data_IF_031271312635
#
_entry.id   IF_031271312635
#
_cell.length_a   1.000
_cell.length_b   1.000
_cell.length_c   1.000
_cell.angle_alpha   90.00
_cell.angle_beta   90.00
_cell.angle_gamma   90.00
#
_symmetry.space_group_name_H-M   'P 1'
#
loop_
_entity.id
_entity.type
_entity.pdbx_description
1 polymer ?
#
# COMPACT_ATOMS: atom_id res chain seq x y z
N UNK A 1 15.59 16.97 -15.69
CA UNK A 1 13.76 17.13 -16.28
C UNK A 1 13.75 15.95 -17.90
N UNK A 2 13.19 15.07 -17.63
CA UNK A 2 12.54 14.51 -18.57
C UNK A 2 11.92 14.94 -19.71
N UNK A 3 12.09 15.12 -20.54
CA UNK A 3 11.05 15.89 -21.83
C UNK A 3 9.44 15.31 -21.27
N UNK A 4 8.68 15.60 -21.46
CA UNK A 4 7.36 14.98 -21.18
C UNK A 4 7.22 13.99 -22.49
N UNK A 5 6.95 12.72 -22.78
CA UNK A 5 6.57 11.91 -23.47
C UNK A 5 5.30 12.44 -23.88
N UNK A 6 5.49 12.05 -25.32
CA UNK A 6 4.01 12.34 -25.92
C UNK A 6 2.92 11.31 -25.61
N UNK A 7 1.63 11.29 -25.89
CA UNK A 7 0.80 10.78 -25.55
C UNK A 7 0.63 9.42 -25.81
N UNK A 8 0.88 9.16 -27.27
CA UNK A 8 1.26 8.15 -27.75
C UNK A 8 2.37 6.94 -27.31
N UNK A 9 3.18 7.83 -27.25
CA UNK A 9 4.82 7.01 -26.79
C UNK A 9 4.25 6.61 -25.42
N UNK A 10 3.67 7.06 -24.22
CA UNK A 10 2.86 7.40 -22.75
C UNK A 10 2.45 5.73 -23.18
N UNK A 11 1.67 5.64 -23.73
CA UNK A 11 0.71 4.51 -24.08
C UNK A 11 1.04 3.27 -24.72
N UNK A 12 2.09 3.73 -25.06
CA UNK A 12 3.08 2.19 -25.89
C UNK A 12 4.23 2.04 -25.10
N UNK A 13 4.91 2.94 -24.21
CA UNK A 13 5.29 2.35 -22.92
C UNK A 13 4.71 1.63 -22.10
N UNK A 14 2.92 1.81 -21.65
CA UNK A 14 2.33 1.20 -20.65
C UNK A 14 2.21 0.26 -20.95
N UNK A 15 1.91 -0.30 -23.07
CA UNK A 15 1.40 -1.44 -23.25
C UNK A 15 2.95 -2.50 -23.16
N UNK A 16 3.79 -1.96 -23.55
CA UNK A 16 4.96 -2.75 -23.43
C UNK A 16 5.57 -3.18 -22.09
N UNK A 17 5.73 -2.69 -20.98
CA UNK A 17 5.85 -2.36 -19.91
C UNK A 17 4.59 -3.89 -19.47
N UNK A 18 3.55 -3.05 -19.40
CA UNK A 18 2.19 -4.30 -18.92
C UNK A 18 2.31 -6.06 -19.89
N UNK A 19 3.11 -5.65 -20.87
CA UNK A 19 2.97 -7.65 -21.63
C UNK A 19 4.27 -7.72 -21.02
N UNK A 20 5.64 -6.94 -20.78
CA UNK A 20 6.93 -7.55 -20.49
C UNK A 20 6.46 -7.97 -18.87
N UNK A 21 5.62 -7.63 -17.82
CA UNK A 21 5.89 -8.12 -16.68
C UNK A 21 5.65 -9.53 -16.86
N UNK A 22 4.40 -10.09 -17.93
CA UNK A 22 4.18 -11.53 -17.57
C UNK A 22 5.71 -12.73 -18.03
N UNK A 23 6.77 -12.24 -18.67
CA UNK A 23 7.64 -12.76 -19.25
C UNK A 23 8.94 -12.50 -17.82
N UNK A 24 9.46 -11.80 -17.49
CA UNK A 24 10.29 -11.98 -16.10
C UNK A 24 10.63 -12.58 -15.24
N UNK A 25 9.43 -13.52 -15.06
CA UNK A 25 10.21 -15.07 -14.51
C UNK A 25 10.66 -15.76 -15.29
N UNK A 26 10.43 -15.74 -16.31
CA UNK A 26 11.43 -16.47 -17.32
C UNK A 26 12.74 -15.83 -18.15
N UNK A 27 13.22 -14.66 -18.39
CA UNK A 27 14.06 -13.70 -18.70
C UNK A 27 14.69 -12.97 -18.31
N UNK A 28 14.16 -12.63 -16.75
CA UNK A 28 14.23 -11.63 -15.74
C UNK A 28 14.45 -10.02 -16.59
N UNK A 29 15.05 -8.76 -15.59
CA UNK A 29 14.77 -7.80 -16.04
C UNK A 29 16.08 -7.49 -17.50
N UNK A 30 15.54 -8.15 -18.54
CA UNK A 30 16.91 -8.11 -19.79
C UNK A 30 15.90 -7.70 -20.65
N UNK A 31 17.17 -7.16 -21.75
CA UNK A 31 16.04 -7.04 -23.46
C UNK A 31 16.15 -8.20 -23.78
N UNK A 32 16.02 -9.08 -23.77
CA UNK A 32 15.37 -10.51 -23.72
C UNK A 32 13.74 -10.56 -23.65
N UNK A 33 13.37 -9.87 -22.56
CA UNK A 33 12.38 -9.80 -22.12
C UNK A 33 11.59 -8.71 -22.64
N UNK A 34 12.23 -7.56 -23.14
CA UNK A 34 11.71 -6.56 -24.30
C UNK A 34 11.42 -7.20 -25.31
N UNK A 35 12.34 -8.13 -25.81
CA UNK A 35 11.97 -8.70 -27.53
C UNK A 35 10.80 -9.94 -27.59
N UNK A 36 10.91 -10.67 -26.09
CA UNK A 36 9.26 -11.12 -26.16
C UNK A 36 8.66 -10.39 -25.70
N UNK A 37 8.74 -9.48 -25.50
CA UNK A 37 7.13 -8.63 -25.25
C UNK A 37 6.68 -8.21 -26.28
N UNK A 38 7.64 -7.42 -27.42
CA UNK A 38 7.32 -6.45 -28.46
C UNK A 38 6.87 -7.65 -29.68
N UNK A 39 7.48 -9.01 -29.69
CA UNK A 39 6.67 -10.28 -30.38
C UNK A 39 5.44 -10.69 -30.06
N UNK A 40 5.08 -10.56 -28.69
CA UNK A 40 3.51 -10.95 -28.41
C UNK A 40 2.50 -9.56 -28.87
N UNK A 41 3.21 -8.33 -28.43
CA UNK A 41 2.10 -6.90 -28.97
C UNK A 41 1.84 -6.97 -30.90
N UNK A 42 2.81 -7.84 -31.38
CA UNK A 42 2.98 -8.19 -32.94
C UNK A 42 3.14 -6.67 -33.64
N UNK A 43 3.55 -5.63 -32.79
CA UNK A 43 4.22 -4.48 -33.42
C UNK A 43 5.58 -4.24 -33.84
N UNK A 44 5.88 -3.82 -34.81
CA UNK A 44 7.09 -3.25 -35.22
C UNK A 44 7.56 -2.03 -34.59
N UNK A 45 8.38 -1.77 -33.58
CA UNK A 45 8.86 -0.40 -33.02
C UNK A 45 10.08 -0.19 -32.96
N UNK A 46 10.06 0.75 -34.05
CA UNK A 46 11.77 1.36 -34.08
C UNK A 46 12.65 1.48 -32.87
N UNK A 47 13.55 1.12 -33.64
CA UNK A 47 15.08 1.22 -32.30
C UNK A 47 15.07 2.79 -31.88
N UNK A 48 14.39 3.93 -32.77
CA UNK A 48 14.64 5.21 -32.20
C UNK A 48 13.53 5.56 -31.49
N UNK A 49 12.68 4.68 -31.60
CA UNK A 49 10.87 4.86 -31.02
C UNK A 49 11.56 4.34 -29.72
N UNK A 50 12.20 3.11 -29.67
CA UNK A 50 12.52 2.56 -28.14
C UNK A 50 13.26 3.27 -27.10
N UNK A 51 14.49 4.01 -27.67
CA UNK A 51 15.58 4.08 -27.02
C UNK A 51 14.88 6.04 -26.23
N UNK A 52 13.72 6.15 -27.20
CA UNK A 52 13.20 7.13 -27.03
C UNK A 52 12.15 7.26 -25.82
N UNK A 53 11.45 6.42 -25.56
CA UNK A 53 10.66 5.85 -24.79
C UNK A 53 10.85 5.38 -23.58
N UNK A 54 12.56 4.63 -23.52
CA UNK A 54 13.31 4.06 -22.43
C UNK A 54 14.68 4.24 -22.43
N UNK A 55 14.77 5.88 -22.12
CA UNK A 55 15.95 7.09 -22.13
C UNK A 55 16.79 6.17 -21.15
N UNK A 56 16.29 6.00 -20.13
CA UNK A 56 17.52 5.32 -18.92
C UNK A 56 17.28 3.76 -19.60
N UNK A 57 16.93 3.30 -20.26
CA UNK A 57 16.92 1.62 -20.14
C UNK A 57 15.71 0.55 -20.14
N UNK A 58 15.43 0.20 -21.05
CA UNK A 58 14.07 -0.80 -20.52
C UNK A 58 14.30 -1.35 -19.28
N UNK A 59 15.29 -2.01 -18.54
CA UNK A 59 15.36 -2.62 -17.70
C UNK A 59 14.71 -2.11 -16.43
N UNK A 60 15.52 -1.26 -16.34
CA UNK A 60 14.83 0.33 -14.77
C UNK A 60 13.56 0.15 -14.98
N UNK A 61 13.50 0.71 -16.13
CA UNK A 61 11.71 1.28 -16.75
C UNK A 61 11.04 -0.31 -16.24
N UNK A 62 11.07 -1.18 -16.29
CA UNK A 62 10.51 -2.46 -16.25
C UNK A 62 10.03 -2.75 -14.78
N UNK A 63 11.34 -2.81 -14.01
CA UNK A 63 11.52 -2.20 -12.32
C UNK A 63 11.06 -1.66 -11.77
N UNK A 64 10.92 -0.54 -12.11
CA UNK A 64 10.29 0.77 -11.78
C UNK A 64 8.78 0.89 -12.43
N UNK A 65 7.99 0.32 -13.25
CA UNK A 65 6.96 -0.24 -13.23
C UNK A 65 6.09 -1.38 -12.71
N UNK A 66 6.82 -2.29 -12.22
CA UNK A 66 6.59 -3.17 -10.73
C UNK A 66 6.13 -2.55 -9.58
N UNK A 67 7.35 -2.25 -9.53
CA UNK A 67 7.68 -1.10 -7.97
C UNK A 67 6.31 -0.31 -7.96
N UNK A 68 5.77 0.73 -9.10
CA UNK A 68 4.68 0.90 -8.70
C UNK A 68 3.67 0.12 -9.28
N UNK A 69 2.97 -0.64 -9.47
CA UNK A 69 2.51 -1.37 -9.58
C UNK A 69 1.67 -2.02 -8.74
N UNK A 70 3.29 -2.52 -7.16
CA UNK A 70 3.10 -2.93 -6.55
C UNK A 70 2.91 -1.91 -5.19
N UNK A 71 3.13 -0.82 -5.51
CA UNK A 71 2.57 0.49 -4.68
C UNK A 71 1.26 0.39 -4.30
N UNK A 72 0.79 0.55 -6.10
CA UNK A 72 -0.98 0.65 -6.14
C UNK A 72 -1.64 -0.68 -6.01
N UNK A 73 -0.72 -2.01 -5.62
CA UNK A 73 -1.94 -3.08 -5.14
C UNK A 73 -2.02 -2.81 -3.49
N UNK A 74 -0.50 -2.72 -2.71
CA UNK A 74 -0.39 -2.23 -1.58
C UNK A 74 -1.89 -1.19 -0.91
N UNK A 75 -1.91 0.06 -1.78
CA UNK A 75 -2.09 0.92 -1.64
C UNK A 75 -4.17 0.72 -1.40
N UNK A 76 -4.77 -0.31 -2.46
CA UNK A 76 -5.85 -0.63 -2.96
C UNK A 76 -6.37 -1.44 -1.68
N UNK A 77 -5.26 -2.73 -1.67
CA UNK A 77 -5.65 -3.39 -0.32
C UNK A 77 -5.47 -2.64 1.23
N UNK A 78 -4.65 -1.79 1.38
CA UNK A 78 -5.01 -1.14 2.51
C UNK A 78 -6.34 -0.22 2.61
N UNK A 79 -6.96 0.83 1.79
CA UNK A 79 -8.10 1.28 1.26
C UNK A 79 -9.02 0.10 1.70
N UNK A 80 -8.87 -0.98 0.97
CA UNK A 80 -9.95 -1.97 1.27
C UNK A 80 -10.57 -2.14 2.50
N UNK A 81 -9.36 -2.36 2.90
CA UNK A 81 -9.16 -2.75 4.82
C UNK A 81 -9.56 -2.41 5.72
N UNK A 82 -9.24 -1.20 5.38
CA UNK A 82 -9.06 -0.11 6.30
C UNK A 82 -9.34 1.27 6.14
N UNK A 83 -10.02 1.94 5.26
CA UNK A 83 -11.06 2.61 5.07
C UNK A 83 -11.80 2.74 6.42
N UNK A 84 -12.39 4.36 5.92
CA UNK A 84 -13.25 4.99 7.48
C UNK A 84 -14.77 3.61 7.16
N UNK A 85 -14.88 3.59 5.80
CA UNK A 85 -16.36 2.84 5.54
C UNK A 85 -16.51 1.49 6.12
N UNK A 86 -14.92 0.78 5.56
CA UNK A 86 -14.91 -0.56 5.84
C UNK A 86 -14.75 -1.04 7.43
N UNK A 87 -14.42 0.38 8.66
CA UNK A 87 -13.83 -0.02 10.13
C UNK A 87 -15.54 0.68 10.37
N UNK A 88 -16.44 1.23 9.83
CA UNK A 88 -17.50 1.91 10.46
C UNK A 88 -18.60 0.39 9.89
N UNK A 89 -18.46 -0.58 9.18
CA UNK A 89 -19.06 -1.44 8.75
C UNK A 89 -18.83 -2.77 9.38
N UNK A 90 -17.49 -2.89 9.88
CA UNK A 90 -17.07 -3.82 10.91
C UNK A 90 -17.62 -3.53 11.99
N UNK A 91 -17.32 -2.64 12.87
CA UNK A 91 -18.32 -2.13 13.95
C UNK A 91 -19.78 -2.36 13.78
N UNK A 92 -20.47 -2.39 12.57
CA UNK A 92 -22.20 -2.34 12.37
C UNK A 92 -22.58 -4.01 12.42
N UNK A 93 -21.38 -4.60 11.90
CA UNK A 93 -21.62 -6.16 11.99
C UNK A 93 -21.23 -6.59 13.47
N UNK A 94 -20.79 -5.98 14.33
CA UNK A 94 -20.21 -6.21 15.69
C UNK A 94 -20.50 -5.43 16.67
N UNK A 95 -21.82 -5.04 16.72
CA UNK A 95 -22.17 -3.62 17.20
C UNK A 95 -21.91 -3.62 19.09
N UNK A 96 -22.35 -4.96 19.55
CA UNK A 96 -22.55 -5.16 21.07
C UNK A 96 -21.32 -5.48 21.32
N UNK A 97 -20.33 -5.80 20.57
CA UNK A 97 -19.33 -6.11 20.94
C UNK A 97 -18.18 -4.65 20.77
N UNK A 98 -18.30 -3.55 19.74
CA UNK A 98 -17.75 -2.38 19.94
C UNK A 98 -18.44 -1.65 21.32
N UNK A 99 -19.63 -1.66 21.81
CA UNK A 99 -19.79 -0.86 22.53
C UNK A 99 -19.35 -1.57 23.95
N UNK A 100 -19.31 -3.21 23.88
CA UNK A 100 -18.75 -3.82 25.36
C UNK A 100 -17.50 -3.49 25.23
N UNK A 101 -16.36 -2.26 24.52
CA UNK A 101 -15.36 -2.78 24.70
C UNK A 101 -14.72 -4.00 23.98
N UNK A 102 -15.17 -5.51 23.19
CA UNK A 102 -14.61 -6.26 23.18
C UNK A 102 -14.16 -6.64 21.45
N UNK A 103 -14.84 -5.71 20.83
CA UNK A 103 -14.44 -5.70 19.15
C UNK A 103 -12.91 -5.03 19.24
N UNK A 104 -11.79 -5.86 18.88
CA UNK A 104 -10.47 -5.36 18.47
C UNK A 104 -10.40 -4.22 17.34
N UNK A 105 -10.05 -2.44 17.33
CA UNK A 105 -10.08 -1.93 16.43
C UNK A 105 -8.76 -1.92 15.34
N UNK A 106 -8.52 -2.22 14.27
CA UNK A 106 -7.24 -1.89 13.74
C UNK A 106 -6.17 -1.01 14.09
N UNK A 107 -5.35 -1.38 14.22
CA UNK A 107 -4.43 -0.69 15.18
C UNK A 107 -2.82 -0.16 13.63
N UNK A 108 -2.13 0.58 14.34
CA UNK A 108 -0.78 1.00 13.23
C UNK A 108 0.02 -0.48 12.86
N UNK A 109 0.00 -0.96 13.74
CA UNK A 109 1.07 -2.40 13.30
C UNK A 109 0.36 -3.45 12.14
N UNK A 110 -1.26 -3.33 12.57
CA UNK A 110 -1.77 -4.15 11.42
C UNK A 110 -1.82 -3.60 9.79
N UNK A 111 -1.39 -1.70 10.36
CA UNK A 111 -1.66 -1.85 8.65
C UNK A 111 -0.14 -1.73 8.08
N UNK A 112 0.73 -1.62 9.16
CA UNK A 112 1.94 -1.84 8.50
C UNK A 112 2.86 -3.38 8.24
N UNK A 113 2.08 -4.35 9.07
CA UNK A 113 1.93 -5.88 8.77
C UNK A 113 1.01 -6.26 7.06
N UNK A 114 0.03 -5.48 7.17
CA UNK A 114 -0.50 -5.74 5.93
C UNK A 114 0.11 -5.27 4.60
N UNK A 115 0.64 -4.00 4.88
CA UNK A 115 1.41 -3.00 3.27
C UNK A 115 2.30 -3.93 3.05
N UNK A 116 3.28 -4.99 4.24
CA UNK A 116 4.60 -5.57 3.72
C UNK A 116 4.79 -6.63 3.24
N UNK A 117 3.45 -7.64 3.76
CA UNK A 117 2.94 -8.54 3.67
C UNK A 117 2.20 -8.51 2.07
N UNK A 118 1.71 -7.55 1.70
CA UNK A 118 1.20 -7.60 0.53
C UNK A 118 2.07 -6.94 -0.50
N UNK A 119 3.34 -6.44 -0.05
CA UNK A 119 4.39 -6.18 -1.20
C UNK A 119 5.02 -7.53 -1.15
N UNK A 120 5.16 -8.19 -0.22
CA UNK A 120 6.37 -9.29 -0.32
C UNK A 120 5.11 -10.64 -1.59
N UNK A 121 4.11 -10.39 -1.38
CA UNK A 121 3.08 -11.34 -2.29
C UNK A 121 3.29 -11.13 -3.60
N UNK A 122 3.24 -9.77 -3.63
CA UNK A 122 3.65 -9.22 -5.34
C UNK A 122 4.71 -9.62 -5.85
N UNK A 123 6.20 -9.54 -5.11
CA UNK A 123 6.92 -9.56 -5.70
C UNK A 123 7.67 -11.00 -5.40
N UNK A 124 7.06 -11.71 -4.73
CA UNK A 124 7.22 -13.25 -4.35
C UNK A 124 7.25 -13.90 -5.96
N UNK A 125 6.62 -13.67 -6.93
CA UNK A 125 7.17 -14.98 -8.31
C UNK A 125 7.98 -14.12 -8.88
N UNK A 126 8.15 -13.29 -8.76
CA UNK A 126 9.86 -12.54 -9.19
C UNK A 126 10.97 -12.40 -8.21
N UNK A 127 10.90 -13.06 -7.17
CA UNK A 127 12.35 -13.29 -6.19
C UNK A 127 13.38 -13.25 -6.68
N UNK A 128 13.02 -14.55 -7.63
CA UNK A 128 14.49 -15.48 -7.94
C UNK A 128 14.95 -14.42 -9.03
N UNK A 129 14.42 -13.51 -9.84
CA UNK A 129 14.93 -12.67 -10.63
C UNK A 129 15.46 -10.48 -9.48
N UNK A 130 14.57 -10.70 -8.70
CA UNK A 130 14.38 -9.68 -8.08
C UNK A 130 15.99 -9.08 -7.54
N UNK A 131 17.14 -9.87 -7.16
CA UNK A 131 18.36 -9.57 -6.94
C UNK A 131 18.79 -8.73 -8.39
N UNK A 132 18.70 -8.80 -9.11
CA UNK A 132 19.11 -7.95 -10.57
C UNK A 132 17.74 -6.59 -10.79
N UNK A 133 16.87 -6.65 -10.14
CA UNK A 133 15.93 -5.49 -10.14
C UNK A 133 16.57 -4.58 -9.24
N UNK A 134 17.27 -4.91 -7.85
CA UNK A 134 17.62 -4.49 -6.65
C UNK A 134 19.16 -3.37 -7.05
N UNK A 135 20.11 -4.62 -7.68
CA UNK A 135 21.25 -4.01 -8.50
C UNK A 135 21.05 -2.76 -9.32
N UNK A 136 19.56 -2.35 -10.07
CA UNK A 136 19.67 -1.62 -10.91
C UNK A 136 18.64 -0.53 -10.04
N UNK A 137 17.96 -0.63 -9.39
CA UNK A 137 17.82 0.79 -8.39
C UNK A 137 18.96 1.45 -8.11
N UNK A 138 19.57 0.63 -7.43
CA UNK A 138 20.98 1.13 -6.95
C UNK A 138 22.38 1.90 -7.42
N UNK A 139 22.08 1.92 -8.80
CA UNK A 139 22.97 2.71 -9.47
C UNK A 139 22.75 4.38 -9.53
N UNK A 140 23.58 4.99 -8.87
CA UNK A 140 23.23 6.32 -9.39
C UNK A 140 22.30 7.22 -9.84
N UNK A 141 22.08 6.97 -11.14
CA UNK A 141 21.50 7.09 -12.13
C UNK A 141 19.68 6.95 -11.85
N UNK A 142 19.70 5.75 -11.32
CA UNK A 142 18.17 5.25 -11.10
C UNK A 142 18.01 5.92 -9.77
N UNK A 143 18.95 5.81 -8.79
CA UNK A 143 18.72 6.13 -7.27
C UNK A 143 17.49 7.25 -6.73
N UNK A 144 17.57 8.33 -7.14
CA UNK A 144 16.66 9.44 -7.43
C UNK A 144 15.07 9.25 -7.79
N UNK A 145 15.22 8.03 -8.27
CA UNK A 145 13.49 7.37 -9.38
C UNK A 145 13.15 6.19 -7.80
N UNK A 146 14.33 5.70 -7.87
CA UNK A 146 13.77 4.77 -6.45
C UNK A 146 13.87 5.37 -5.36
N UNK A 147 14.20 6.25 -4.91
CA UNK A 147 13.78 6.88 -3.68
C UNK A 147 12.56 7.68 -3.88
N UNK A 148 11.90 8.18 -4.59
CA UNK A 148 10.71 8.31 -4.97
C UNK A 148 9.61 7.25 -4.79
N UNK A 149 9.83 5.97 -5.44
CA UNK A 149 9.10 5.20 -5.52
C UNK A 149 8.60 4.58 -4.20
N UNK A 150 10.02 4.33 -3.38
CA UNK A 150 10.24 4.06 -1.66
C UNK A 150 8.98 5.15 -0.99
N UNK A 151 9.57 6.13 -1.18
CA UNK A 151 8.63 7.30 -0.60
C UNK A 151 7.50 7.14 -0.15
N UNK A 152 6.78 6.86 -1.89
CA UNK A 152 5.41 6.81 -1.98
C UNK A 152 4.33 5.78 -1.21
N UNK A 153 5.29 4.57 -1.40
CA UNK A 153 4.86 3.32 -0.69
C UNK A 153 4.93 3.62 0.92
N UNK A 154 6.15 4.21 1.52
CA UNK A 154 6.34 4.14 2.61
C UNK A 154 5.20 5.52 3.13
N UNK A 155 4.87 6.51 2.62
CA UNK A 155 3.83 7.57 2.53
C UNK A 155 2.66 7.35 2.81
N UNK A 156 2.48 6.35 1.60
CA UNK A 156 0.86 5.34 1.46
C UNK A 156 0.29 4.56 3.19
N UNK A 157 1.68 3.85 3.60
CA UNK A 157 1.45 3.34 4.61
C UNK A 157 1.54 4.31 5.71
N UNK A 158 2.12 4.93 6.47
CA UNK A 158 2.06 5.91 7.07
C UNK A 158 0.39 6.57 7.30
N UNK A 159 -0.16 7.35 5.99
CA UNK A 159 -1.11 7.54 5.65
C UNK A 159 -2.41 6.60 6.25
N UNK A 160 -2.78 5.86 6.00
CA UNK A 160 -3.21 4.67 6.76
C UNK A 160 -2.78 4.08 8.08
N UNK A 161 -1.88 4.34 8.75
CA UNK A 161 -1.48 4.40 9.86
C UNK A 161 -2.11 5.28 10.82
N UNK A 162 -1.93 6.44 10.27
CA UNK A 162 -2.43 7.88 10.99
C UNK A 162 -4.10 7.96 11.09
N UNK A 163 -4.83 7.87 10.08
CA UNK A 163 -6.02 7.72 9.65
C UNK A 163 -6.61 6.54 10.66
N UNK A 164 -6.39 5.15 11.07
CA UNK A 164 -6.14 4.48 11.44
C UNK A 164 -5.85 4.68 13.21
N UNK A 165 -5.27 4.97 13.74
CA UNK A 165 -4.92 5.82 14.65
C UNK A 165 -6.25 6.77 15.33
N UNK A 166 -5.79 7.82 14.46
CA UNK A 166 -7.06 8.72 14.72
C UNK A 166 -8.00 8.54 15.21
N UNK A 167 -8.85 7.33 13.87
CA UNK A 167 -9.84 6.81 13.75
C UNK A 167 -10.53 5.96 15.57
N UNK A 168 -9.70 5.23 16.00
CA UNK A 168 -9.56 4.62 16.96
C UNK A 168 -9.98 5.54 17.98
N UNK A 169 -8.47 6.49 18.47
CA UNK A 169 -9.07 7.84 19.36
C UNK A 169 -10.29 8.34 19.15
N UNK A 170 -11.45 8.81 17.95
CA UNK A 170 -12.32 9.39 17.89
C UNK A 170 -13.64 8.60 18.17
N UNK A 171 -13.10 6.80 17.93
CA UNK A 171 -14.11 6.14 18.24
C UNK A 171 -14.60 5.44 19.74
N UNK A 172 -13.68 5.81 20.57
CA UNK A 172 -13.69 6.06 22.14
C UNK A 172 -15.12 7.19 22.50
N UNK A 173 -14.79 8.04 22.76
CA UNK A 173 -16.00 8.82 22.59
C UNK A 173 -16.80 8.71 22.12
N UNK A 174 -17.40 8.09 20.77
CA UNK A 174 -18.45 7.62 20.13
C UNK A 174 -19.16 6.33 21.03
N UNK A 175 -17.93 5.47 20.90
CA UNK A 175 -18.11 4.09 22.06
C UNK A 175 -19.06 4.75 23.37
N UNK A 176 -18.21 5.15 23.81
CA UNK A 176 -19.36 5.83 24.89
C UNK A 176 -21.00 6.76 25.02
N UNK A 177 -20.95 7.14 23.88
CA UNK A 177 -22.40 7.99 23.40
C UNK A 177 -23.36 6.78 23.62
N UNK A 178 -22.92 5.51 22.41
CA UNK A 178 -23.19 4.55 22.10
C UNK A 178 -24.20 3.89 23.37
N UNK A 179 -22.84 3.46 24.28
CA UNK A 179 -23.35 3.03 25.41
C UNK A 179 -24.32 3.35 26.34
N UNK A 180 -24.21 4.49 26.49
CA UNK A 180 -24.77 5.50 27.44
C UNK A 180 -26.78 5.44 26.78
N UNK A 181 -26.96 5.81 25.17
CA UNK A 181 -27.77 5.22 24.55
C UNK A 181 -28.41 3.56 24.90
N UNK A 182 -27.40 2.85 25.04
CA UNK A 182 -27.86 1.14 25.03
C UNK A 182 -28.39 0.95 26.87
N UNK A 183 -27.55 1.92 27.30
CA UNK A 183 -28.45 1.67 28.80
C UNK A 183 -29.64 2.71 29.20
N UNK A 184 -29.49 3.66 28.35
CA UNK A 184 -30.65 4.58 28.83
C UNK A 184 -32.22 3.99 28.35
N UNK A 185 -31.77 3.52 27.01
CA UNK A 185 -33.47 3.10 25.94
C UNK A 185 -32.80 1.52 26.04
N UNK A 186 -33.56 0.80 26.13
CA UNK A 186 -33.77 -1.12 25.49
C UNK A 186 -33.81 -0.37 23.50
N UNK A 187 -33.14 0.02 23.19
CA UNK A 187 -32.50 -0.20 21.91
C UNK A 187 -32.99 -0.96 21.32
N UNK A 188 -34.00 -1.36 20.51
CA UNK A 188 -34.00 -2.50 19.77
C UNK A 188 -33.08 -2.52 18.49
N UNK A 189 -32.08 -3.54 18.91
CA UNK A 189 -31.15 -3.20 18.25
C UNK A 189 -31.30 -4.60 16.69
N UNK A 190 -32.00 -3.42 16.25
CA UNK A 190 -32.93 -4.30 14.78
C UNK A 190 -33.41 -3.56 13.75
N UNK A 191 -33.68 -2.05 13.67
CA UNK A 191 -34.12 -1.32 13.16
C UNK A 191 -33.24 -1.20 11.81
N UNK A 192 -32.71 -1.40 10.88
CA UNK A 192 -32.14 -1.21 9.72
C UNK A 192 -33.16 -0.33 9.08
N UNK A 193 -32.88 1.20 8.80
CA UNK A 193 -33.76 2.04 7.68
C UNK A 193 -33.66 1.41 6.33
N UNK A 194 -34.34 2.49 5.39
CA UNK A 194 -34.40 2.08 4.32
C UNK A 194 -33.38 1.67 3.26
N UNK A 195 -32.07 2.07 3.84
CA UNK A 195 -30.81 2.12 3.02
C UNK A 195 -30.24 0.38 3.99
N UNK A 196 -30.59 -0.27 4.50
CA UNK A 196 -29.97 -1.45 5.20
C UNK A 196 -28.68 -0.66 6.38
N UNK A 197 -28.87 0.05 6.37
CA UNK A 197 -27.96 1.08 7.67
C UNK A 197 -28.16 0.93 9.09
N UNK A 198 -27.34 0.55 10.23
CA UNK A 198 -28.30 0.68 11.74
C UNK A 198 -28.21 2.09 11.86
N UNK A 199 -28.58 2.40 12.99
CA UNK A 199 -28.70 3.72 13.59
C UNK A 199 -27.70 4.13 14.03
N UNK A 200 -26.68 3.37 14.63
CA UNK A 200 -25.46 3.58 15.46
C UNK A 200 -24.16 3.45 13.97
N UNK A 201 -24.28 2.75 12.74
CA UNK A 201 -23.90 3.14 12.12
C UNK A 201 -24.16 4.75 11.05
N UNK A 202 -25.09 5.18 11.41
CA UNK A 202 -25.37 6.20 10.42
C UNK A 202 -24.83 7.44 11.96
N UNK A 203 -25.18 7.30 12.88
CA UNK A 203 -24.36 7.96 13.98
C UNK A 203 -23.05 8.22 13.98
N UNK A 204 -22.28 7.05 13.55
CA UNK A 204 -20.60 7.26 13.02
C UNK A 204 -20.40 8.16 12.55
N UNK A 205 -20.88 7.55 11.06
CA UNK A 205 -20.81 8.72 9.81
C UNK A 205 -21.08 9.81 9.92
N UNK A 206 -21.91 10.27 10.85
CA UNK A 206 -22.36 11.43 11.24
C UNK A 206 -21.12 12.27 11.80
N UNK A 207 -21.02 11.29 12.88
CA UNK A 207 -19.63 11.97 13.81
C UNK A 207 -18.70 11.87 13.98
N UNK A 208 -18.02 11.19 12.58
CA UNK A 208 -16.69 11.64 11.82
C UNK A 208 -16.86 12.23 10.52
N UNK A 209 -17.78 12.58 9.93
CA UNK A 209 -18.11 13.47 9.35
C UNK A 209 -17.27 14.91 8.98
N UNK A 210 -16.63 15.43 7.89
CA UNK A 210 -15.80 16.20 7.55
C UNK A 210 -14.54 16.30 8.60
N UNK A 211 -13.94 15.10 9.35
CA UNK A 211 -12.41 15.16 10.05
C UNK A 211 -12.12 14.44 8.88
N UNK A 212 -10.88 15.58 9.23
CA UNK A 212 -9.19 14.94 8.38
C UNK A 212 -8.28 13.64 9.56
N UNK A 213 -8.25 12.69 9.01
CA UNK A 213 -7.78 11.47 9.98
C UNK A 213 -6.82 11.29 9.84
N UNK A 214 -5.99 12.16 8.65
CA UNK A 214 -4.16 12.43 8.77
C UNK A 214 -3.87 13.47 8.01
N UNK A 215 -2.69 14.19 9.32
CA UNK A 215 -2.30 15.56 8.91
C UNK A 215 -0.56 15.25 7.91
N UNK A 216 -0.93 14.27 7.62
CA UNK A 216 0.13 13.89 6.38
C UNK A 216 1.68 14.50 6.87
N UNK A 217 2.32 15.12 6.59
CA UNK A 217 4.00 15.40 7.02
C UNK A 217 4.26 17.12 7.44
N UNK A 218 3.56 17.78 7.23
CA UNK A 218 2.71 18.40 7.89
C UNK A 218 1.99 19.11 9.26
N UNK A 219 1.96 19.53 10.67
CA UNK A 219 1.19 19.59 11.40
C UNK A 219 0.75 21.12 11.35
N UNK A 220 0.97 22.13 10.46
CA UNK A 220 0.38 23.35 10.43
C UNK A 220 1.35 23.63 8.60
N UNK A 221 0.46 25.04 8.58
CA UNK A 221 1.58 25.58 6.92
C UNK A 221 2.50 25.80 7.04
N UNK A 222 3.34 25.65 8.12
CA UNK A 222 5.03 25.99 7.88
C UNK A 222 6.02 24.33 9.28
N UNK A 223 5.10 24.23 10.12
CA UNK A 223 5.86 23.01 11.14
C UNK A 223 5.61 21.56 10.69
N UNK A 224 6.85 20.70 10.76
CA UNK A 224 6.55 19.64 10.07
C UNK A 224 6.05 18.25 11.34
N UNK A 225 5.40 17.71 10.90
CA UNK A 225 4.54 16.45 12.05
C UNK A 225 6.00 15.72 12.42
N UNK A 226 7.01 15.63 13.04
CA UNK A 226 7.84 14.77 14.13
C UNK A 226 7.54 13.19 13.78
N UNK A 227 6.42 13.22 14.28
CA UNK A 227 5.51 11.87 14.32
C UNK A 227 5.56 11.18 13.21
N UNK A 228 4.85 12.11 11.86
CA UNK A 228 4.74 11.65 10.66
C UNK A 228 6.44 11.05 10.51
N UNK A 229 7.35 11.41 10.55
CA UNK A 229 8.71 10.87 9.92
C UNK A 229 9.73 10.08 10.80
N UNK A 230 8.79 9.90 11.99
CA UNK A 230 9.45 9.17 13.10
C UNK A 230 8.87 7.70 12.19
N UNK A 231 7.50 7.58 11.85
CA UNK A 231 6.55 6.62 11.26
C UNK A 231 7.21 6.39 10.10
N UNK A 232 7.46 7.04 9.14
CA UNK A 232 8.39 7.04 8.22
C UNK A 232 9.76 6.42 7.72
N UNK A 233 10.32 6.49 8.94
CA UNK A 233 11.63 5.93 9.21
C UNK A 233 11.59 4.29 9.62
N UNK A 234 10.31 4.03 10.48
CA UNK A 234 9.97 2.55 10.88
C UNK A 234 9.74 2.19 9.77
N UNK A 235 8.43 2.48 8.60
CA UNK A 235 8.35 1.68 7.82
C UNK A 235 9.23 1.53 6.51
N UNK A 236 10.16 2.64 6.37
CA UNK A 236 11.37 2.80 5.50
C UNK A 236 12.05 1.18 6.27
N UNK A 237 12.38 1.13 7.50
CA UNK A 237 13.56 0.16 8.08
C UNK A 237 12.62 -1.30 7.64
N UNK A 238 11.33 -1.24 7.95
CA UNK A 238 10.42 -2.48 7.85
C UNK A 238 10.86 -3.03 6.67
N UNK A 239 10.45 -2.25 5.85
CA UNK A 239 10.66 -2.60 4.32
C UNK A 239 12.12 -3.17 3.91
N UNK A 240 12.85 -2.42 4.31
CA UNK A 240 14.05 -2.67 4.04
C UNK A 240 14.44 -4.17 4.69
N UNK A 241 14.24 -4.36 5.76
CA UNK A 241 14.52 -5.63 6.32
C UNK A 241 13.61 -7.14 5.52
N UNK A 242 12.26 -6.63 5.15
CA UNK A 242 11.83 -7.63 4.69
C UNK A 242 12.24 -7.80 2.98
N UNK A 243 12.43 -7.15 2.57
CA UNK A 243 12.86 -7.20 0.93
C UNK A 243 14.24 -7.82 1.30
N UNK A 244 15.20 -7.30 1.68
CA UNK A 244 16.93 -8.09 2.12
C UNK A 244 16.19 -9.74 2.65
N UNK A 245 15.70 -9.33 3.42
CA UNK A 245 15.05 -11.19 3.58
C UNK A 245 14.23 -11.84 2.52
N UNK A 246 13.20 -11.39 1.98
CA UNK A 246 12.84 -11.91 0.85
C UNK A 246 14.22 -12.26 -0.51
N UNK A 247 15.06 -11.12 -0.84
CA UNK A 247 16.11 -12.09 -1.40
C UNK A 247 16.93 -13.37 -1.42
N UNK A 248 16.71 -13.25 -0.14
CA UNK A 248 17.36 -15.10 0.58
C UNK A 248 17.02 -16.01 0.93
N UNK A 249 15.26 -15.69 1.23
CA UNK A 249 14.83 -16.61 1.79
C UNK A 249 14.26 -17.72 0.29
N UNK A 250 14.68 -19.18 1.21
CA UNK A 250 14.14 -20.39 0.46
C UNK A 250 13.20 -21.20 0.95
N UNK A 251 12.65 -20.71 1.95
CA UNK A 251 10.97 -21.05 2.22
C UNK A 251 10.32 -20.99 1.78
N UNK A 252 9.34 -22.47 1.59
CA UNK A 252 8.10 -22.32 0.74
C UNK A 252 7.21 -21.13 1.12
N UNK A 253 6.90 -20.78 0.09
CA UNK A 253 6.17 -19.36 0.05
C UNK A 253 6.40 -18.27 0.60
N UNK A 254 7.93 -18.05 0.83
CA UNK A 254 8.80 -16.87 1.98
C UNK A 254 8.47 -16.76 3.19
N UNK A 255 8.06 -18.10 3.48
CA UNK A 255 7.74 -18.81 5.27
C UNK A 255 8.92 -17.99 6.20
N UNK A 256 9.34 -17.58 6.46
CA UNK A 256 10.89 -17.42 7.18
C UNK A 256 10.68 -15.58 6.75
N UNK A 257 10.71 -14.76 5.58
CA UNK A 257 10.32 -13.87 5.63
C UNK A 257 8.86 -13.02 6.11
N UNK A 258 7.72 -13.61 6.24
CA UNK A 258 6.78 -13.46 6.51
C UNK A 258 6.56 -13.46 7.62
N UNK A 259 7.33 -14.90 8.09
CA UNK A 259 7.22 -14.69 10.33
C UNK A 259 8.54 -13.17 10.31
N UNK A 260 9.40 -13.17 9.84
CA UNK A 260 10.08 -11.93 10.26
C UNK A 260 9.81 -10.56 9.75
N UNK A 261 9.12 -10.87 9.15
CA UNK A 261 7.99 -9.57 9.30
C UNK A 261 7.11 -9.18 9.96
N UNK A 262 6.39 -10.40 10.89
CA UNK A 262 5.58 -10.50 11.49
C UNK A 262 6.12 -10.42 13.19
N UNK A 263 7.25 -10.85 13.23
CA UNK A 263 7.76 -10.58 14.62
C UNK A 263 8.71 -9.26 14.46
N UNK A 264 9.31 -8.64 13.46
CA UNK A 264 9.76 -7.12 13.43
C UNK A 264 8.59 -6.00 13.72
N UNK A 265 7.19 -6.54 13.29
CA UNK A 265 5.85 -5.50 13.11
C UNK A 265 5.47 -5.61 15.01
N UNK A 266 5.66 -6.70 15.41
CA UNK A 266 5.20 -6.59 17.03
C UNK A 266 6.24 -6.24 17.93
N UNK A 267 7.55 -5.99 17.79
CA UNK A 267 8.87 -4.74 18.34
C UNK A 267 8.20 -3.66 18.02
N UNK A 268 7.97 -3.32 16.98
CA UNK A 268 7.93 -2.19 16.36
C UNK A 268 7.12 -0.74 16.59
N UNK A 269 5.86 -1.85 16.53
CA UNK A 269 4.45 -0.90 16.66
C UNK A 269 3.69 -1.96 17.68
#
# INVERSE_FOLDING_TARGET
MCAALSPAHFELRTKILSEATKHVRTTGFTNATLAASLKSIGGEVSDRALSHIFNRGFPIALVEHIVKSSNSCVQHELETAFNKEAIIKSIDSNLDAFVENRLLLPTEKNIAERAILSKVEFLLPLAQHWPSAVALEYLPSNLPYTVVNLAEFVDTTVYYMERTATLGELLEPARRILQSKAMASHLQYGERGMNGASSASSFLRNFLHGIALSSGPYADHSTLNLRWYYKRAQVGLLYGVATTSLLGDVSRNAADTRSLTKAVVESFF
#
